data_IF_887149792852
#
_entry.id   IF_887149792852
#
_cell.length_a   1.000
_cell.length_b   1.000
_cell.length_c   1.000
_cell.angle_alpha   90.00
_cell.angle_beta   90.00
_cell.angle_gamma   90.00
#
_symmetry.space_group_name_H-M   'P 1'
#
loop_
_entity.id
_entity.type
_entity.pdbx_description
1 polymer ?
#
# COMPACT_ATOMS: atom_id res chain seq x y z
N UNK A 1 5.20 -38.01 12.79
CA UNK A 1 3.26 -37.81 12.52
C UNK A 1 3.86 -37.80 10.67
N UNK A 2 2.46 -38.64 9.81
CA UNK A 2 2.63 -38.83 8.29
C UNK A 2 1.77 -37.93 7.73
N UNK A 3 2.04 -36.74 7.36
CA UNK A 3 1.08 -35.51 6.83
C UNK A 3 0.02 -36.28 5.44
N UNK A 4 -1.06 -35.98 5.44
CA UNK A 4 -1.68 -36.58 4.94
C UNK A 4 -2.38 -35.81 3.48
N UNK A 5 -1.84 -36.16 2.27
CA UNK A 5 -1.79 -35.66 1.06
C UNK A 5 -3.22 -35.26 0.99
N UNK A 6 -3.52 -33.56 0.64
CA UNK A 6 -4.36 -32.75 0.39
C UNK A 6 -5.24 -33.12 -1.12
N UNK A 7 -6.43 -34.04 -0.47
CA UNK A 7 -7.42 -34.30 -1.82
C UNK A 7 -7.84 -33.50 -2.89
N UNK A 8 -7.93 -33.39 -3.91
CA UNK A 8 -8.01 -32.46 -4.84
C UNK A 8 -9.46 -32.42 -5.74
N UNK A 9 -9.66 -34.19 -5.60
CA UNK A 9 -11.31 -34.58 -6.34
C UNK A 9 -12.32 -34.01 -6.23
N UNK A 10 -12.57 -32.74 -4.99
CA UNK A 10 -13.54 -31.95 -5.47
C UNK A 10 -14.17 -30.64 -6.30
N UNK A 11 -12.50 -30.37 -6.55
CA UNK A 11 -12.54 -29.47 -7.84
C UNK A 11 -12.51 -29.97 -9.65
N UNK A 12 -12.49 -31.29 -9.44
CA UNK A 12 -12.79 -32.13 -10.72
C UNK A 12 -14.54 -32.32 -11.17
N UNK A 13 -15.17 -31.85 -10.62
CA UNK A 13 -16.47 -31.43 -11.02
C UNK A 13 -17.11 -30.36 -11.35
N UNK A 14 -16.40 -28.93 -11.59
CA UNK A 14 -16.53 -27.92 -11.87
C UNK A 14 -17.26 -27.95 -13.31
N UNK A 15 -18.03 -28.88 -13.84
CA UNK A 15 -18.93 -28.47 -15.16
C UNK A 15 -19.22 -27.16 -15.37
N UNK A 16 -18.70 -26.25 -15.11
CA UNK A 16 -19.24 -24.76 -15.85
C UNK A 16 -19.68 -24.66 -17.31
N UNK A 17 -20.66 -25.33 -17.32
CA UNK A 17 -21.50 -25.28 -18.58
C UNK A 17 -21.73 -23.45 -18.77
N UNK A 18 -20.85 -22.91 -19.84
CA UNK A 18 -21.05 -21.50 -20.03
C UNK A 18 -22.46 -21.58 -20.59
N UNK A 19 -23.51 -21.28 -20.08
CA UNK A 19 -24.99 -21.35 -21.00
C UNK A 19 -24.55 -19.82 -21.43
N UNK A 20 -24.28 -20.00 -23.14
CA UNK A 20 -24.15 -18.59 -23.95
C UNK A 20 -25.63 -18.95 -24.88
N UNK A 21 -26.50 -17.75 -24.75
CA UNK A 21 -27.75 -17.24 -25.00
C UNK A 21 -28.40 -16.02 -24.49
N UNK A 22 -27.81 -14.51 -25.01
CA UNK A 22 -28.63 -13.92 -25.36
C UNK A 22 -27.66 -12.31 -25.81
N UNK A 23 -27.43 -12.66 -27.00
CA UNK A 23 -26.87 -11.35 -27.91
C UNK A 23 -27.22 -10.16 -27.91
N UNK A 24 -27.84 -9.66 -27.02
CA UNK A 24 -28.22 -8.27 -26.95
C UNK A 24 -26.79 -7.44 -27.48
N UNK A 25 -26.49 -6.91 -29.01
CA UNK A 25 -25.85 -5.83 -29.28
C UNK A 25 -25.72 -4.88 -28.61
N UNK A 26 -24.94 -4.28 -27.42
CA UNK A 26 -24.49 -3.80 -26.87
C UNK A 26 -23.74 -2.78 -27.54
N UNK A 27 -23.88 -2.00 -28.77
CA UNK A 27 -23.09 -1.10 -29.51
C UNK A 27 -21.81 -0.83 -28.23
N UNK A 28 -20.62 -0.57 -29.26
CA UNK A 28 -20.17 0.23 -27.89
C UNK A 28 -20.03 1.74 -27.63
N UNK A 29 -19.34 2.09 -26.32
CA UNK A 29 -19.85 3.37 -25.80
C UNK A 29 -19.23 4.28 -26.59
N UNK A 30 -20.10 5.18 -26.93
CA UNK A 30 -19.80 6.61 -27.66
C UNK A 30 -19.35 7.55 -26.72
N UNK A 31 -17.87 7.78 -26.78
CA UNK A 31 -17.44 9.06 -25.74
C UNK A 31 -18.07 10.31 -26.85
N UNK A 32 -18.57 11.24 -26.24
CA UNK A 32 -18.64 12.53 -26.60
C UNK A 32 -17.73 13.73 -26.22
N UNK A 33 -16.79 13.83 -26.85
CA UNK A 33 -15.60 14.87 -26.29
C UNK A 33 -16.45 16.22 -26.61
N UNK A 34 -16.29 17.14 -25.69
CA UNK A 34 -16.45 18.61 -25.77
C UNK A 34 -15.61 19.30 -26.72
N UNK A 35 -15.61 20.10 -27.36
CA UNK A 35 -14.21 21.07 -28.13
C UNK A 35 -13.99 22.39 -27.65
N UNK A 36 -15.47 22.64 -26.86
CA UNK A 36 -15.58 23.73 -26.33
C UNK A 36 -15.57 24.10 -24.75
N UNK A 37 -15.06 24.91 -23.99
CA UNK A 37 -14.65 25.17 -22.21
C UNK A 37 -16.20 25.46 -21.99
N UNK A 38 -17.10 24.67 -21.99
CA UNK A 38 -18.31 25.38 -21.20
C UNK A 38 -18.53 25.76 -20.00
N UNK A 39 -18.94 26.79 -20.21
CA UNK A 39 -19.56 27.51 -18.52
C UNK A 39 -20.99 27.27 -18.38
N UNK A 40 -20.66 26.37 -16.72
CA UNK A 40 -21.76 26.44 -16.43
C UNK A 40 -22.07 27.24 -15.13
N UNK A 41 -23.09 28.30 -16.04
CA UNK A 41 -23.38 29.58 -14.98
C UNK A 41 -24.66 29.27 -14.53
N UNK A 42 -24.53 28.76 -13.32
CA UNK A 42 -25.18 28.18 -11.87
C UNK A 42 -25.89 30.10 -11.54
N UNK A 43 -27.37 30.10 -11.79
CA UNK A 43 -28.18 31.27 -11.67
C UNK A 43 -29.08 31.18 -10.60
N UNK A 44 -29.12 32.67 -9.94
CA UNK A 44 -30.35 32.89 -8.75
C UNK A 44 -30.23 32.79 -7.31
N UNK A 45 -29.52 33.95 -6.91
CA UNK A 45 -30.51 34.95 -6.07
C UNK A 45 -30.30 35.79 -5.60
N UNK A 46 -30.60 37.34 -6.16
CA UNK A 46 -30.49 38.23 -5.72
C UNK A 46 -30.19 38.71 -4.47
N UNK A 47 -29.44 39.27 -4.15
CA UNK A 47 -28.92 39.97 -2.99
C UNK A 47 -27.74 41.24 -3.58
N UNK A 48 -28.13 42.06 -3.32
CA UNK A 48 -27.70 43.37 -3.45
C UNK A 48 -26.88 43.97 -2.61
N UNK A 49 -25.54 43.68 -2.41
CA UNK A 49 -24.12 44.22 -1.08
C UNK A 49 -23.81 45.52 -2.04
N UNK A 50 -24.08 46.52 -1.30
CA UNK A 50 -23.43 47.78 -1.77
C UNK A 50 -21.71 47.77 -1.53
N UNK A 51 -20.84 47.80 -2.76
CA UNK A 51 -19.37 48.33 -2.85
C UNK A 51 -19.10 49.18 -2.34
N UNK A 52 -18.23 49.08 -1.48
CA UNK A 52 -17.23 50.34 -1.21
C UNK A 52 -15.93 49.39 -0.19
N UNK A 53 -15.08 49.87 -1.51
CA UNK A 53 -13.60 49.53 -1.08
C UNK A 53 -12.69 48.87 -0.16
N UNK A 54 -11.17 48.72 -0.34
CA UNK A 54 -10.48 49.52 -1.08
C UNK A 54 -9.45 48.27 -2.02
N UNK A 55 -8.34 49.25 -2.49
CA UNK A 55 -7.29 48.78 -3.70
C UNK A 55 -6.85 47.53 -3.36
N UNK A 56 -7.31 46.50 -4.17
CA UNK A 56 -6.74 45.22 -4.15
C UNK A 56 -4.83 45.26 -4.58
N UNK A 57 -4.39 45.05 -3.22
CA UNK A 57 -2.84 45.23 -3.42
C UNK A 57 -2.77 43.89 -4.34
N UNK A 58 -2.06 43.90 -5.39
CA UNK A 58 -1.55 42.83 -5.86
C UNK A 58 -1.09 41.35 -5.59
N UNK A 59 -2.10 40.49 -4.75
CA UNK A 59 -1.45 39.39 -4.62
C UNK A 59 -1.14 38.61 -5.77
N UNK A 60 0.21 38.06 -5.61
CA UNK A 60 0.99 36.53 -6.47
C UNK A 60 -0.24 36.00 -6.38
N UNK A 61 -1.17 35.99 -7.22
CA UNK A 61 -1.87 34.27 -7.64
C UNK A 61 -1.09 33.78 -8.32
N UNK A 62 0.13 32.87 -8.00
CA UNK A 62 0.97 32.58 -8.25
C UNK A 62 0.02 31.20 -9.08
N UNK A 63 0.30 31.62 -10.38
CA UNK A 63 -0.13 30.21 -11.04
C UNK A 63 0.17 28.35 -10.95
N UNK A 64 -0.89 28.39 -10.15
CA UNK A 64 -0.52 26.41 -9.62
C UNK A 64 -1.03 25.92 -10.67
N UNK A 65 0.11 25.68 -12.13
CA UNK A 65 0.07 24.42 -13.33
C UNK A 65 0.68 23.66 -12.61
N UNK A 66 1.09 22.99 -11.29
CA UNK A 66 2.28 22.02 -11.29
C UNK A 66 1.23 20.92 -10.65
N UNK A 67 -0.14 20.35 -10.50
CA UNK A 67 -0.30 19.27 -10.28
C UNK A 67 -0.69 17.85 -11.14
N UNK A 68 0.76 17.64 -11.47
CA UNK A 68 1.25 16.22 -12.33
C UNK A 68 1.90 15.32 -11.77
N UNK A 69 2.98 15.88 -11.45
CA UNK A 69 4.28 15.47 -10.20
C UNK A 69 4.17 14.58 -9.29
N UNK A 70 3.85 15.35 -8.37
CA UNK A 70 3.73 15.62 -6.65
C UNK A 70 2.46 14.47 -6.35
N UNK A 71 1.78 14.31 -7.36
CA UNK A 71 1.29 12.37 -6.91
C UNK A 71 1.94 11.11 -6.67
N UNK A 72 3.34 11.24 -7.85
CA UNK A 72 3.95 10.17 -7.84
C UNK A 72 4.41 9.68 -6.27
N UNK A 73 5.33 11.26 -5.78
CA UNK A 73 5.64 10.40 -4.60
C UNK A 73 4.86 10.31 -3.18
N UNK A 74 3.47 10.26 -3.10
CA UNK A 74 2.73 10.78 -2.30
C UNK A 74 3.18 9.81 -1.22
N UNK A 75 3.92 9.94 0.06
CA UNK A 75 3.83 9.52 1.16
C UNK A 75 5.75 8.78 0.74
N UNK A 76 6.42 9.54 0.00
CA UNK A 76 7.68 8.55 -0.53
C UNK A 76 8.54 9.67 -0.95
N UNK A 77 10.05 9.37 -1.81
CA UNK A 77 10.25 10.10 -1.89
C UNK A 77 10.80 10.30 -3.49
N UNK A 78 11.73 11.11 -3.80
CA UNK A 78 11.91 11.22 -5.19
C UNK A 78 13.79 11.23 -5.57
N UNK A 79 13.94 10.36 -6.31
CA UNK A 79 15.20 10.14 -6.35
C UNK A 79 15.46 10.87 -8.44
N UNK A 80 17.16 10.86 -8.87
CA UNK A 80 16.82 10.93 -10.49
C UNK A 80 16.86 9.79 -11.49
N UNK A 81 16.77 8.42 -10.92
CA UNK A 81 16.78 7.20 -11.19
C UNK A 81 15.45 6.40 -10.97
N UNK A 82 14.61 6.99 -9.96
CA UNK A 82 13.46 6.72 -9.65
C UNK A 82 12.40 7.55 -8.80
N UNK A 83 11.49 7.26 -8.74
CA UNK A 83 10.61 7.69 -7.67
C UNK A 83 9.58 6.81 -7.20
N UNK A 84 9.28 6.93 -5.53
CA UNK A 84 8.63 5.99 -5.03
C UNK A 84 7.49 6.48 -3.74
N UNK A 85 6.29 5.63 -3.95
CA UNK A 85 5.28 6.24 -3.49
C UNK A 85 5.12 5.01 -2.04
N UNK A 86 3.72 5.48 -1.46
CA UNK A 86 3.46 4.15 -0.41
C UNK A 86 1.88 4.80 -0.12
N UNK A 87 0.97 3.57 0.09
CA UNK A 87 0.07 3.29 1.18
C UNK A 87 0.27 2.46 2.17
N UNK A 88 -1.35 2.00 3.07
CA UNK A 88 -1.13 1.34 4.00
C UNK A 88 -0.40 -0.13 3.64
N UNK A 89 -0.37 -0.79 2.74
CA UNK A 89 -0.64 -2.38 2.32
C UNK A 89 0.65 -2.33 0.96
N UNK A 90 0.92 -1.26 0.11
CA UNK A 90 2.13 -0.97 -0.58
C UNK A 90 2.61 0.14 -0.82
N UNK A 91 4.24 -0.21 -1.63
CA UNK A 91 4.95 0.63 -1.62
C UNK A 91 5.28 0.64 -2.98
N UNK A 92 4.84 1.52 -4.05
CA UNK A 92 5.53 1.53 -5.80
C UNK A 92 6.25 2.63 -5.59
N UNK A 93 7.36 1.91 -6.29
CA UNK A 93 8.53 2.64 -7.24
C UNK A 93 8.21 2.76 -8.90
N UNK A 94 7.94 4.17 -9.39
CA UNK A 94 8.47 4.21 -10.62
C UNK A 94 9.72 4.06 -11.37
N UNK A 95 10.37 3.86 -11.70
CA UNK A 95 12.11 3.59 -12.77
C UNK A 95 11.85 4.66 -13.70
N UNK A 96 12.50 5.21 -14.15
CA UNK A 96 12.19 6.50 -15.18
C UNK A 96 13.26 5.62 -16.25
N UNK A 97 12.58 5.55 -17.18
CA UNK A 97 12.65 4.49 -18.59
C UNK A 97 13.08 5.70 -19.85
N UNK A 98 14.48 4.75 -20.73
CA UNK A 98 14.33 5.68 -22.10
C UNK A 98 12.57 5.18 -22.57
N UNK A 99 12.92 6.50 -23.39
CA UNK A 99 11.33 6.11 -24.34
C UNK A 99 11.30 5.29 -25.55
N UNK A 100 12.20 4.55 -25.96
CA UNK A 100 12.66 3.37 -26.36
C UNK A 100 12.18 2.14 -25.89
N UNK A 101 12.05 1.95 -24.37
CA UNK A 101 12.16 0.83 -23.78
C UNK A 101 10.96 -0.14 -23.72
N UNK A 102 10.78 -1.35 -24.26
CA UNK A 102 10.20 -1.92 -24.31
C UNK A 102 9.98 -3.34 -23.03
N UNK A 103 9.27 -3.94 -22.98
CA UNK A 103 8.84 -4.89 -21.55
C UNK A 103 10.24 -5.99 -21.71
N UNK A 104 10.35 -6.65 -23.32
CA UNK A 104 11.77 -7.40 -22.87
C UNK A 104 13.28 -6.53 -22.38
N UNK A 105 12.78 -5.09 -22.74
CA UNK A 105 14.14 -4.27 -21.94
C UNK A 105 14.42 -4.52 -20.83
N UNK A 106 13.57 -5.12 -20.19
CA UNK A 106 13.24 -4.62 -18.03
C UNK A 106 13.47 -6.10 -17.83
N UNK A 107 14.66 -5.97 -17.18
CA UNK A 107 14.26 -7.20 -16.01
C UNK A 107 14.53 -6.79 -14.95
N UNK A 108 13.46 -7.34 -14.01
CA UNK A 108 13.01 -7.48 -12.45
C UNK A 108 13.40 -8.54 -11.61
N UNK A 109 13.92 -8.42 -10.63
CA UNK A 109 14.40 -9.20 -9.37
C UNK A 109 15.08 -9.14 -8.28
N UNK A 110 14.26 -10.31 -7.37
CA UNK A 110 13.91 -10.49 -6.32
C UNK A 110 14.21 -11.63 -5.27
N UNK A 111 15.07 -10.87 -4.50
CA UNK A 111 15.68 -12.35 -3.77
C UNK A 111 15.33 -12.30 -1.91
N UNK A 112 14.71 -13.29 -1.72
CA UNK A 112 14.14 -13.08 -0.26
C UNK A 112 15.13 -13.54 0.70
N UNK A 113 15.95 -14.16 0.22
CA UNK A 113 17.07 -14.51 1.79
C UNK A 113 18.01 -13.43 1.49
N UNK A 114 18.35 -12.14 0.98
CA UNK A 114 18.87 -11.35 0.72
C UNK A 114 17.99 -9.91 1.08
N UNK A 115 17.23 -9.94 0.88
CA UNK A 115 15.90 -8.53 0.84
C UNK A 115 15.99 -8.08 -0.26
N UNK A 116 16.83 -8.47 -1.37
CA UNK A 116 17.38 -7.52 -2.25
C UNK A 116 16.18 -7.62 -3.64
N UNK A 117 16.61 -6.40 -4.36
CA UNK A 117 15.80 -5.86 -5.36
C UNK A 117 16.33 -5.54 -6.05
N UNK A 118 16.44 -5.70 -7.85
CA UNK A 118 17.24 -5.20 -8.69
C UNK A 118 16.49 -5.09 -10.28
N UNK A 119 16.14 -4.26 -10.45
CA UNK A 119 15.74 -3.19 -11.79
C UNK A 119 16.79 -2.33 -12.47
N UNK A 120 16.72 -3.61 -14.33
CA UNK A 120 17.67 -3.59 -14.94
C UNK A 120 17.17 -3.28 -16.28
N UNK A 121 17.36 -2.03 -16.75
CA UNK A 121 16.57 -1.71 -17.99
C UNK A 121 18.03 -1.27 -18.80
N UNK A 122 17.62 -1.83 -20.06
CA UNK A 122 19.05 -2.74 -21.32
C UNK A 122 18.22 -2.03 -22.47
N UNK A 123 18.78 -0.56 -23.33
CA UNK A 123 18.46 -0.46 -24.58
C UNK A 123 19.34 -0.54 -25.58
N UNK A 124 18.96 -1.01 -26.65
CA UNK A 124 20.76 -0.96 -28.00
C UNK A 124 20.95 0.35 -27.65
N UNK A 125 19.73 1.69 -27.70
CA UNK A 125 20.32 3.08 -27.73
C UNK A 125 20.46 3.80 -26.77
N UNK A 126 20.31 3.39 -25.78
CA UNK A 126 20.65 4.29 -24.20
C UNK A 126 21.53 3.81 -22.86
N UNK A 127 22.09 4.63 -22.65
CA UNK A 127 22.70 4.21 -21.06
C UNK A 127 21.31 3.09 -20.29
N UNK A 128 22.25 2.17 -20.10
CA UNK A 128 21.25 1.07 -19.16
C UNK A 128 20.97 1.75 -17.95
N UNK A 129 19.80 1.25 -17.66
CA UNK A 129 19.14 2.23 -16.37
C UNK A 129 19.42 0.60 -14.71
N UNK A 130 20.38 0.77 -14.09
CA UNK A 130 20.10 0.33 -12.72
C UNK A 130 19.99 0.70 -11.89
N UNK A 131 18.53 0.34 -11.30
CA UNK A 131 18.44 0.51 -9.77
C UNK A 131 18.59 -0.98 -8.98
N UNK A 132 19.37 -0.59 -8.10
CA UNK A 132 19.30 -2.32 -6.83
C UNK A 132 19.95 -1.85 -5.51
N UNK A 133 19.67 -2.86 -5.05
CA UNK A 133 19.99 -2.56 -3.72
C UNK A 133 19.11 -3.66 -2.67
N UNK A 134 19.51 -4.02 -1.00
CA UNK A 134 18.90 -4.72 -0.35
C UNK A 134 17.23 -3.56 0.27
N UNK A 135 16.48 -4.14 0.20
CA UNK A 135 14.88 -3.70 0.54
C UNK A 135 15.51 -3.14 2.08
N UNK A 136 15.40 -2.18 2.64
CA UNK A 136 15.31 -1.68 4.01
C UNK A 136 14.17 -2.20 4.53
N UNK A 137 12.98 -2.65 4.15
CA UNK A 137 11.90 -3.28 4.72
C UNK A 137 11.22 -4.64 3.96
N UNK A 138 10.89 -6.00 4.24
CA UNK A 138 10.40 -7.31 3.90
C UNK A 138 9.37 -7.21 2.85
N UNK A 139 9.10 -7.95 1.71
CA UNK A 139 7.91 -7.79 1.16
C UNK A 139 7.40 -9.12 1.37
N UNK A 140 5.92 -9.16 0.94
CA UNK A 140 5.32 -10.21 1.16
C UNK A 140 4.99 -10.66 -0.75
N UNK A 141 5.61 -12.00 -0.70
CA UNK A 141 5.51 -12.57 -1.50
C UNK A 141 5.35 -14.18 -1.47
N UNK A 142 4.65 -14.89 -2.23
CA UNK A 142 4.16 -16.99 -2.68
C UNK A 142 5.47 -16.92 -2.72
N UNK A 143 5.64 -18.60 -2.33
CA UNK A 143 6.70 -19.21 -2.80
C UNK A 143 6.52 -19.69 -4.20
N UNK A 144 7.55 -18.83 -5.09
CA UNK A 144 7.37 -18.70 -6.60
C UNK A 144 6.84 -17.63 -7.58
N UNK A 145 6.37 -16.60 -6.76
CA UNK A 145 5.60 -15.62 -6.94
C UNK A 145 6.86 -14.77 -7.58
N UNK A 146 7.04 -14.00 -8.72
CA UNK A 146 8.00 -12.42 -8.97
C UNK A 146 7.00 -11.61 -8.36
N UNK A 147 7.70 -10.23 -8.26
CA UNK A 147 7.39 -9.12 -8.03
C UNK A 147 6.57 -8.61 -9.29
N UNK A 148 5.46 -8.34 -9.04
CA UNK A 148 4.34 -7.44 -9.77
C UNK A 148 5.29 -6.01 -10.53
N UNK A 149 5.06 -6.00 -11.86
CA UNK A 149 5.85 -4.87 -12.58
C UNK A 149 4.61 -4.94 -14.25
N UNK A 150 5.02 -3.51 -14.27
CA UNK A 150 4.37 -3.02 -15.41
C UNK A 150 5.24 -1.75 -16.09
N UNK A 151 4.54 -1.51 -17.19
CA UNK A 151 5.68 -0.26 -18.00
C UNK A 151 4.26 0.77 -18.22
N UNK A 152 4.72 1.72 -17.23
CA UNK A 152 3.58 2.76 -17.01
C UNK A 152 4.16 4.05 -17.87
N UNK A 153 3.41 4.93 -18.65
CA UNK A 153 3.48 6.58 -19.83
C UNK A 153 3.72 5.43 -21.05
N UNK A 154 2.24 6.10 -21.61
CA UNK A 154 2.10 6.07 -22.98
C UNK A 154 2.32 7.13 -24.13
N UNK A 155 3.17 7.64 -24.94
CA UNK A 155 3.56 8.67 -25.75
C UNK A 155 2.01 9.43 -25.61
N UNK A 156 1.72 10.64 -25.02
CA UNK A 156 0.74 11.12 -25.69
C UNK A 156 -0.07 12.13 -24.24
N UNK A 157 0.79 13.65 -24.77
CA UNK A 157 0.86 14.97 -23.53
C UNK A 157 1.32 14.97 -22.45
N UNK A 158 1.89 15.81 -22.63
CA UNK A 158 2.57 17.09 -21.32
C UNK A 158 2.15 17.16 -19.65
N UNK A 159 3.11 16.53 -19.07
CA UNK A 159 2.56 16.65 -17.50
C UNK A 159 4.44 16.73 -16.77
N UNK A 160 5.20 15.73 -17.13
CA UNK A 160 6.33 15.24 -16.62
C UNK A 160 7.50 15.91 -17.13
N UNK A 161 8.36 16.46 -16.98
CA UNK A 161 9.67 16.85 -17.39
C UNK A 161 10.29 15.95 -18.55
N UNK A 162 9.68 15.25 -19.78
CA UNK A 162 10.05 14.79 -20.33
C UNK A 162 9.15 13.74 -20.96
N UNK A 163 7.76 13.78 -20.49
CA UNK A 163 7.14 12.83 -21.12
C UNK A 163 7.26 11.06 -21.34
N UNK A 164 8.35 10.64 -19.96
CA UNK A 164 8.68 9.77 -19.74
C UNK A 164 8.25 8.51 -19.76
N UNK A 165 8.49 7.36 -20.48
CA UNK A 165 8.19 5.73 -20.03
C UNK A 165 8.51 5.56 -18.61
N UNK A 166 7.82 4.63 -18.03
CA UNK A 166 8.68 4.24 -16.35
C UNK A 166 8.07 3.07 -16.27
N UNK A 167 9.44 2.26 -15.78
CA UNK A 167 8.85 0.83 -14.83
C UNK A 167 8.17 0.71 -13.74
N UNK A 168 6.89 0.89 -13.99
CA UNK A 168 5.99 0.54 -12.17
C UNK A 168 6.37 -0.62 -11.74
N UNK A 169 7.13 -1.01 -10.17
CA UNK A 169 7.21 -1.79 -9.54
C UNK A 169 6.34 -1.83 -8.25
N UNK A 170 5.31 -2.62 -7.98
CA UNK A 170 4.76 -3.14 -7.02
C UNK A 170 5.12 -3.47 -5.89
N UNK A 171 5.46 -3.08 -4.71
CA UNK A 171 5.95 -4.15 -3.62
C UNK A 171 4.70 -4.26 -2.71
N UNK A 172 4.18 -5.94 -2.14
CA UNK A 172 3.34 -5.41 -0.69
C UNK A 172 4.05 -5.80 0.06
N UNK A 173 3.72 -4.90 1.09
CA UNK A 173 4.71 -4.53 2.43
C UNK A 173 4.32 -5.94 3.10
N UNK A 174 5.40 -6.44 3.70
CA UNK A 174 5.10 -7.93 4.93
C UNK A 174 4.52 -6.71 5.96
N UNK A 175 3.28 -7.40 6.86
CA UNK A 175 3.38 -6.32 8.21
C UNK A 175 3.39 -7.83 9.31
N UNK A 176 3.88 -7.42 10.06
CA UNK A 176 4.10 -7.70 11.41
C UNK A 176 3.39 -9.13 11.89
N UNK A 177 1.70 -8.00 11.89
CA UNK A 177 0.47 -7.95 12.64
C UNK A 177 -0.63 -7.52 11.63
N UNK A 178 -2.08 -8.09 11.51
CA UNK A 178 -3.05 -7.60 10.43
C UNK A 178 -3.43 -6.08 10.59
N UNK A 179 -3.19 -5.67 11.93
CA UNK A 179 -3.42 -4.69 12.48
C UNK A 179 -2.79 -3.21 12.39
N UNK A 180 -1.76 -3.42 11.90
CA UNK A 180 -0.58 -2.72 11.94
C UNK A 180 -0.13 -2.33 10.58
N UNK A 181 -0.40 -0.62 10.29
CA UNK A 181 0.01 -0.39 9.13
C UNK A 181 1.56 0.00 9.22
N UNK A 182 3.03 -0.43 8.43
CA UNK A 182 3.93 -0.24 8.50
C UNK A 182 4.20 0.74 7.21
N UNK A 183 4.43 1.85 7.83
CA UNK A 183 4.91 3.11 7.23
C UNK A 183 6.75 3.03 6.54
N UNK A 184 7.34 2.62 5.43
CA UNK A 184 8.36 3.10 4.87
C UNK A 184 9.13 4.41 5.27
N UNK A 185 10.04 4.07 6.24
CA UNK A 185 10.77 5.60 6.28
C UNK A 185 11.53 5.70 4.82
N UNK A 186 12.21 4.88 3.80
CA UNK A 186 12.80 4.12 3.12
C UNK A 186 12.54 3.06 1.58
N UNK A 187 13.47 3.46 1.12
CA UNK A 187 13.22 1.77 -0.05
C UNK A 187 14.28 1.02 -0.23
N UNK A 188 15.94 1.54 -0.32
CA UNK A 188 16.70 0.61 -0.20
C UNK A 188 17.68 0.88 1.35
N UNK A 189 17.91 0.24 1.62
CA UNK A 189 19.24 0.31 2.79
C UNK A 189 20.31 1.26 2.71
N UNK A 190 20.84 2.19 3.13
CA UNK A 190 21.16 3.73 2.74
C UNK A 190 20.77 4.57 1.88
N UNK A 191 19.56 4.79 1.75
CA UNK A 191 18.69 5.59 1.44
C UNK A 191 18.72 6.62 2.04
N UNK A 192 18.22 7.85 2.05
CA UNK A 192 17.69 9.21 2.63
C UNK A 192 15.94 9.07 3.24
N UNK A 193 16.25 9.16 4.60
CA UNK A 193 14.71 8.97 5.37
C UNK A 193 13.79 10.17 5.26
N UNK A 194 12.71 9.57 5.18
CA UNK A 194 11.52 10.06 4.99
C UNK A 194 10.84 10.45 6.51
N UNK A 195 10.42 11.43 6.65
CA UNK A 195 9.57 11.91 7.95
C UNK A 195 8.29 11.45 8.13
N UNK A 196 8.35 9.78 8.62
CA UNK A 196 7.33 8.94 8.38
C UNK A 196 5.81 9.76 9.38
N UNK A 197 6.37 10.26 10.45
CA UNK A 197 5.41 11.03 11.62
C UNK A 197 4.69 12.05 10.74
N UNK A 198 4.80 12.26 9.95
CA UNK A 198 4.01 13.58 8.95
C UNK A 198 2.83 13.04 7.99
N UNK A 199 3.05 11.57 7.53
CA UNK A 199 2.36 11.12 6.67
C UNK A 199 0.52 11.05 6.86
N UNK A 200 -0.22 11.57 6.34
CA UNK A 200 -1.92 11.89 6.72
C UNK A 200 -1.97 10.16 6.05
N UNK A 201 -3.04 10.02 7.72
CA UNK A 201 -3.10 8.76 7.62
C UNK A 201 -1.92 7.69 8.88
N UNK A 202 -1.71 8.41 9.40
CA UNK A 202 -0.50 7.50 10.38
C UNK A 202 -1.25 8.16 11.76
N UNK A 203 -1.84 8.95 12.18
CA UNK A 203 -2.84 9.74 13.31
C UNK A 203 -3.85 8.79 12.40
N UNK A 204 -3.99 7.36 12.65
CA UNK A 204 -5.05 6.77 13.35
C UNK A 204 -5.77 7.30 14.49
N UNK A 205 -6.64 7.24 14.52
CA UNK A 205 -7.55 8.18 15.96
C UNK A 205 -7.42 7.13 17.05
N UNK A 206 -5.79 6.78 17.44
CA UNK A 206 -5.48 6.05 18.20
C UNK A 206 -6.36 6.50 19.54
N UNK A 207 -6.34 7.65 19.58
CA UNK A 207 -6.79 8.33 20.44
C UNK A 207 -8.44 7.73 20.85
N UNK A 208 -8.82 8.23 19.55
CA UNK A 208 -10.68 7.43 19.77
C UNK A 208 -11.01 5.83 20.18
N UNK A 209 -9.67 4.90 19.36
CA UNK A 209 -9.72 3.50 19.44
C UNK A 209 -9.21 3.07 20.73
N UNK A 210 -8.09 3.74 21.26
CA UNK A 210 -7.97 3.66 23.25
C UNK A 210 -9.56 4.05 23.98
N UNK A 211 -9.66 5.44 23.94
CA UNK A 211 -11.08 5.65 24.62
C UNK A 211 -12.33 4.62 24.64
N UNK A 212 -12.64 4.24 23.18
CA UNK A 212 -13.50 3.04 22.89
C UNK A 212 -13.03 1.66 23.81
N UNK A 213 -11.74 1.44 23.82
CA UNK A 213 -11.32 0.10 24.29
C UNK A 213 -11.23 0.26 25.92
N UNK A 214 -10.86 1.30 26.01
CA UNK A 214 -11.34 2.06 27.66
C UNK A 214 -12.57 2.10 28.22
N UNK A 215 -13.56 2.44 27.53
CA UNK A 215 -15.10 2.53 28.12
C UNK A 215 -15.81 0.97 27.85
N UNK A 216 -15.15 -0.12 26.92
CA UNK A 216 -15.60 -1.22 26.86
C UNK A 216 -14.94 -2.18 28.62
N UNK A 217 -13.35 -1.32 28.53
CA UNK A 217 -13.14 -2.07 30.06
C UNK A 217 -13.74 -1.56 30.91
N UNK A 218 -14.36 -0.22 31.47
CA UNK A 218 -14.97 -0.14 32.24
C UNK A 218 -16.38 -0.55 32.07
N UNK A 219 -16.69 -0.83 31.41
CA UNK A 219 -18.48 -1.67 31.34
C UNK A 219 -18.34 -3.11 31.71
N UNK A 220 -17.08 -3.72 31.16
CA UNK A 220 -16.72 -5.21 31.48
C UNK A 220 -16.14 -5.31 33.25
N UNK A 221 -15.61 -4.30 33.50
CA UNK A 221 -15.12 -4.17 34.92
C UNK A 221 -16.62 -3.79 35.69
N UNK A 222 -17.22 -3.36 35.14
CA UNK A 222 -18.63 -3.03 36.26
C UNK A 222 -19.71 -4.11 35.93
N UNK A 223 -19.63 -4.64 35.06
CA UNK A 223 -20.53 -5.56 34.90
C UNK A 223 -20.17 -6.94 35.98
N UNK A 224 -18.93 -6.73 35.75
CA UNK A 224 -18.30 -8.00 36.79
C UNK A 224 -18.09 -7.39 38.35
N UNK A 225 -17.89 -6.42 38.45
CA UNK A 225 -18.53 -5.97 40.53
C UNK A 225 -19.85 -6.15 40.60
N UNK A 226 -21.07 -6.08 39.49
CA UNK A 226 -22.06 -6.23 39.56
C UNK A 226 -22.71 -8.04 39.46
N UNK A 227 -21.73 -8.88 39.35
CA UNK A 227 -22.18 -9.79 39.34
C UNK A 227 -21.84 -10.58 40.81
N UNK A 228 -20.86 -9.72 41.39
CA UNK A 228 -20.64 -10.69 42.62
C UNK A 228 -19.25 -11.32 42.96
N UNK A 229 -18.50 -11.31 44.06
CA UNK A 229 -17.33 -12.08 44.32
C UNK A 229 -17.88 -13.85 43.49
N UNK A 230 -16.95 -13.82 42.02
CA UNK A 230 -17.33 -15.07 41.87
C UNK A 230 -16.88 -16.34 43.07
N UNK A 231 -17.67 -17.06 43.76
CA UNK A 231 -16.85 -17.70 44.95
C UNK A 231 -16.54 -19.00 43.60
N UNK A 232 -15.01 -18.83 43.65
CA UNK A 232 -13.86 -20.53 43.62
C UNK A 232 -13.77 -21.17 44.20
N UNK A 233 -14.88 -22.46 44.21
CA UNK A 233 -14.82 -23.44 44.88
C UNK A 233 -13.53 -24.33 44.61
N UNK A 234 -12.37 -23.61 45.51
CA UNK A 234 -10.92 -24.29 45.00
C UNK A 234 -11.39 -25.39 46.07
N UNK A 235 -12.20 -26.75 44.87
CA UNK A 235 -11.85 -28.21 45.48
C UNK A 235 -10.55 -28.34 45.38
N UNK A 236 -10.18 -28.31 46.56
CA UNK A 236 -8.83 -28.58 46.72
C UNK A 236 -8.71 -30.39 47.21
N UNK A 237 -8.69 -31.25 46.21
CA UNK A 237 -7.43 -32.19 46.08
C UNK A 237 -6.39 -31.58 45.95
N UNK A 238 -6.23 -31.73 47.56
CA UNK A 238 -4.53 -32.56 47.98
C UNK A 238 -4.41 -34.02 48.38
N UNK A 239 -3.94 -34.31 47.20
CA UNK A 239 -3.65 -35.27 46.59
C UNK A 239 -1.79 -34.92 47.11
N UNK A 240 -1.13 -35.16 47.68
CA UNK A 240 -0.78 -36.57 47.71
C UNK A 240 0.77 -36.41 48.06
N UNK A 241 1.71 -36.96 48.81
CA UNK A 241 3.01 -37.08 49.05
C UNK A 241 3.62 -37.95 47.61
N UNK A 242 4.53 -37.09 47.33
CA UNK A 242 5.55 -38.12 46.34
C UNK A 242 6.74 -37.51 46.14
N UNK A 243 7.69 -37.75 47.19
CA UNK A 243 9.00 -37.91 47.48
C UNK A 243 9.41 -38.45 45.86
N UNK A 244 10.21 -37.16 45.19
CA UNK A 244 11.20 -37.97 44.18
C UNK A 244 12.18 -37.32 43.94
N UNK A 245 12.99 -37.74 44.50
CA UNK A 245 14.78 -36.78 44.61
C UNK A 245 15.08 -37.38 42.88
N UNK A 246 15.11 -36.62 42.30
CA UNK A 246 15.90 -36.56 41.04
C UNK A 246 17.18 -35.41 40.93
N UNK A 247 18.17 -36.58 41.31
CA UNK A 247 19.60 -36.69 41.22
C UNK A 247 19.99 -35.54 40.43
N UNK A 248 21.30 -34.83 40.62
CA UNK A 248 22.13 -33.63 39.79
C UNK A 248 23.07 -34.75 38.94
N UNK A 249 23.18 -34.74 37.62
CA UNK A 249 24.19 -35.16 36.93
C UNK A 249 24.51 -34.11 36.37
N UNK A 250 25.88 -33.69 36.77
CA UNK A 250 27.14 -32.43 35.93
C UNK A 250 28.11 -33.81 34.73
N UNK A 251 27.77 -33.58 33.98
CA UNK A 251 28.54 -33.27 32.94
C UNK A 251 28.77 -32.35 31.89
N UNK A 252 29.44 -31.86 31.59
CA UNK A 252 31.08 -31.58 31.47
C UNK A 252 31.27 -30.94 30.31
#
# INVERSE_FOLDING_TARGET
MRSRPIDYSKWDHLDTSDDEDEEEKRGPPRVTHFNEPMSVTVGGHDHLIPSRSPAPSPSSTTPHPASRIEDISENGQSFPTFTWRQDRGEAIMHIWAPPCTRAKDVQVTYTRDTNHLSVRITTPTAVPVLVEGPLANPIQLEEGEEVEWEMVGEGGREGGRGGGRAVRVSLIKSTPRPDMVHWWSRVFVGDDEIDTSRIAGRKMNFQGAWEEAQRRFREDVARRNAQGPVEVEVEGEVEGEGEGGGKLKREG
#
